data_IF_100462523839
#
_entry.id   IF_100462523839
#
_cell.length_a   1.000
_cell.length_b   1.000
_cell.length_c   1.000
_cell.angle_alpha   90.00
_cell.angle_beta   90.00
_cell.angle_gamma   90.00
#
_symmetry.space_group_name_H-M   'P 1'
#
loop_
_entity.id
_entity.type
_entity.pdbx_description
1 polymer ?
#
# COMPACT_ATOMS: atom_id res chain seq x y z
N UNK A 1 30.26 -37.79 -4.32
CA UNK A 1 29.56 -36.45 -4.17
C UNK A 1 29.79 -36.01 -3.26
N UNK A 2 30.30 -34.60 -3.43
CA UNK A 2 30.61 -33.61 -2.67
C UNK A 2 29.55 -32.81 -2.33
N UNK A 3 29.75 -32.42 -0.89
CA UNK A 3 28.79 -32.00 -0.03
C UNK A 3 28.69 -30.31 -0.51
N UNK A 4 27.37 -29.57 -0.85
CA UNK A 4 28.02 -27.97 -1.30
C UNK A 4 28.23 -27.62 -0.16
N UNK A 5 29.66 -26.51 0.09
CA UNK A 5 30.35 -26.07 0.93
C UNK A 5 29.16 -24.66 1.25
N UNK A 6 28.93 -24.78 2.74
CA UNK A 6 28.14 -23.45 3.09
C UNK A 6 28.93 -21.69 2.58
N UNK A 7 28.42 -21.06 1.96
CA UNK A 7 29.13 -19.82 1.90
C UNK A 7 29.83 -19.28 2.86
N UNK A 8 31.08 -18.78 2.72
CA UNK A 8 31.49 -17.84 3.43
C UNK A 8 31.02 -16.59 3.76
N UNK A 9 31.82 -16.28 5.19
CA UNK A 9 30.79 -14.89 5.92
C UNK A 9 31.11 -13.97 5.16
N UNK A 10 32.17 -13.78 4.08
CA UNK A 10 32.22 -12.56 3.37
C UNK A 10 31.35 -12.64 2.15
N UNK A 11 30.91 -13.89 1.81
CA UNK A 11 29.81 -14.20 0.39
C UNK A 11 29.07 -13.77 1.09
N UNK A 12 28.57 -14.46 1.93
CA UNK A 12 27.06 -13.87 2.50
C UNK A 12 26.91 -12.82 2.87
N UNK A 13 28.28 -11.79 3.45
CA UNK A 13 28.03 -10.62 3.43
C UNK A 13 27.72 -9.42 2.01
N UNK A 14 28.47 -10.11 1.23
CA UNK A 14 27.97 -9.05 -0.11
C UNK A 14 26.99 -9.29 -0.82
N UNK A 15 26.30 -10.97 -0.51
CA UNK A 15 24.86 -11.39 -1.13
C UNK A 15 23.71 -10.15 0.01
N UNK A 16 23.95 -9.81 1.12
CA UNK A 16 23.29 -9.43 2.32
C UNK A 16 23.75 -8.04 1.32
N UNK A 17 24.84 -7.34 1.08
CA UNK A 17 24.43 -5.86 0.88
C UNK A 17 23.65 -5.93 -1.00
N UNK A 18 24.16 -6.81 -1.63
CA UNK A 18 23.56 -6.99 -3.02
C UNK A 18 21.81 -7.20 -2.72
N UNK A 19 21.41 -7.81 -1.59
CA UNK A 19 19.96 -7.68 -1.67
C UNK A 19 19.03 -6.65 -0.76
N UNK A 20 19.97 -6.37 -0.39
CA UNK A 20 19.85 -4.82 0.61
C UNK A 20 19.97 -3.10 0.12
N UNK A 21 20.26 -3.74 -1.28
CA UNK A 21 20.53 -2.72 -2.40
C UNK A 21 19.90 -1.75 -3.17
N UNK A 22 18.76 -2.07 -2.85
CA UNK A 22 17.39 -1.85 -3.32
C UNK A 22 16.22 -1.41 -2.27
N UNK A 23 16.21 -0.14 -1.87
CA UNK A 23 15.34 0.60 -0.90
C UNK A 23 13.57 0.24 -1.73
N UNK A 24 12.41 -0.14 -0.80
CA UNK A 24 11.04 0.26 -1.31
C UNK A 24 11.04 1.18 -1.40
N UNK A 25 10.29 1.52 -2.19
CA UNK A 25 9.97 3.13 -2.72
C UNK A 25 8.70 2.90 -2.41
N UNK A 26 8.03 3.85 -1.92
CA UNK A 26 6.65 4.67 -1.15
C UNK A 26 5.70 5.35 -2.15
N UNK A 27 4.57 4.83 -2.50
CA UNK A 27 3.81 5.22 -3.67
C UNK A 27 3.01 7.05 -3.15
N UNK A 28 3.66 7.69 -4.10
CA UNK A 28 2.72 9.17 -3.86
C UNK A 28 1.26 8.90 -4.47
N UNK A 29 0.64 8.63 -3.58
CA UNK A 29 -0.71 8.73 -4.23
C UNK A 29 -1.51 10.39 -4.92
N UNK A 30 -0.95 11.48 -4.43
CA UNK A 30 -1.69 12.51 -5.46
C UNK A 30 -0.86 12.67 -6.62
N UNK A 31 0.43 11.81 -7.29
CA UNK A 31 0.76 11.79 -8.16
C UNK A 31 -0.19 11.04 -9.40
N UNK A 32 -1.39 10.28 -8.82
CA UNK A 32 -2.15 9.48 -9.48
C UNK A 32 -3.37 9.58 -9.67
N UNK A 33 -4.84 9.91 -10.34
CA UNK A 33 -6.30 9.99 -10.28
C UNK A 33 -6.80 8.48 -11.06
N UNK A 34 -7.27 7.80 -9.99
CA UNK A 34 -8.01 7.14 -10.29
C UNK A 34 -9.18 6.97 -9.90
N UNK A 35 -9.68 7.99 -10.06
CA UNK A 35 -11.53 8.31 -9.96
C UNK A 35 -12.19 7.65 -11.42
N UNK A 36 -11.63 7.46 -12.48
CA UNK A 36 -12.69 6.73 -13.75
C UNK A 36 -12.26 5.10 -13.72
N UNK A 37 -11.16 4.78 -13.20
CA UNK A 37 -11.41 3.30 -13.03
C UNK A 37 -12.16 2.71 -12.15
N UNK A 38 -12.07 3.31 -10.54
CA UNK A 38 -12.54 3.23 -9.47
C UNK A 38 -14.89 3.06 -9.89
N UNK A 39 -14.79 4.26 -10.40
CA UNK A 39 -15.88 4.73 -10.89
C UNK A 39 -16.29 3.35 -11.95
N UNK A 40 -15.16 2.74 -12.79
CA UNK A 40 -16.25 1.79 -13.41
C UNK A 40 -15.90 0.44 -13.23
N UNK A 41 -15.17 0.86 -12.27
CA UNK A 41 -14.95 -1.18 -11.30
C UNK A 41 -16.28 -1.12 -10.87
N UNK A 42 -17.10 -0.09 -10.33
CA UNK A 42 -18.70 -0.10 -9.46
C UNK A 42 -19.72 -0.92 -10.61
N UNK A 43 -19.36 -0.81 -11.71
CA UNK A 43 -20.05 -1.34 -12.68
C UNK A 43 -19.47 -3.07 -13.04
N UNK A 44 -18.95 -3.46 -12.86
CA UNK A 44 -18.22 -4.74 -12.81
C UNK A 44 -18.51 -5.73 -11.55
N UNK A 45 -18.41 -6.71 -11.49
CA UNK A 45 -18.99 -7.68 -10.53
C UNK A 45 -17.68 -8.09 -9.64
N UNK A 46 -18.20 -8.62 -8.64
CA UNK A 46 -17.90 -9.28 -7.54
C UNK A 46 -16.64 -8.43 -6.70
N UNK A 47 -15.47 -8.77 -6.61
CA UNK A 47 -14.62 -7.50 -5.42
C UNK A 47 -14.67 -6.30 -6.30
N UNK A 48 -14.34 -6.08 -7.54
CA UNK A 48 -14.48 -5.06 -8.46
C UNK A 48 -15.80 -3.98 -8.00
N UNK A 49 -16.84 -4.16 -7.70
CA UNK A 49 -18.23 -3.82 -7.57
C UNK A 49 -17.84 -3.36 -5.86
N UNK A 50 -17.20 -4.10 -5.19
CA UNK A 50 -17.71 -4.19 -4.06
C UNK A 50 -16.30 -3.00 -3.69
N UNK A 51 -14.84 -2.84 -4.34
CA UNK A 51 -14.46 -1.54 -3.91
C UNK A 51 -15.08 -0.56 -4.27
N UNK A 52 -15.70 -0.58 -5.59
CA UNK A 52 -16.05 0.53 -6.00
C UNK A 52 -17.53 1.21 -5.16
N UNK A 53 -18.13 0.12 -4.69
CA UNK A 53 -19.44 0.68 -3.57
C UNK A 53 -18.90 1.35 -2.02
N UNK A 54 -16.98 0.46 -1.35
CA UNK A 54 -16.56 1.13 -0.76
C UNK A 54 -16.00 2.07 -1.13
N UNK A 55 -15.86 3.09 -2.11
CA UNK A 55 -15.13 3.89 -2.06
C UNK A 55 -16.55 4.97 -2.30
N UNK A 56 -17.77 4.75 -2.29
CA UNK A 56 -18.61 5.54 -2.57
C UNK A 56 -19.30 6.10 -1.05
N UNK A 57 -18.91 4.72 -0.31
CA UNK A 57 -19.22 4.61 1.37
C UNK A 57 -18.38 5.76 1.95
N UNK A 58 -17.14 5.37 1.69
CA UNK A 58 -15.84 6.62 1.97
C UNK A 58 -16.40 7.97 1.66
N UNK A 59 -16.26 8.34 0.10
CA UNK A 59 -16.76 9.29 0.19
C UNK A 59 -17.99 10.32 0.69
N UNK A 60 -18.90 9.63 1.24
CA UNK A 60 -19.87 9.99 2.03
C UNK A 60 -19.21 10.20 3.79
N UNK A 61 -18.80 9.59 3.85
CA UNK A 61 -18.19 9.94 5.39
C UNK A 61 -17.01 11.01 4.88
N UNK A 62 -16.56 11.26 4.48
CA UNK A 62 -15.47 12.61 3.98
C UNK A 62 -16.28 13.90 4.16
N UNK A 63 -17.67 13.98 3.32
CA UNK A 63 -18.56 15.03 3.41
C UNK A 63 -19.33 15.17 4.31
N UNK A 64 -19.47 13.94 5.30
CA UNK A 64 -20.32 14.19 6.78
C UNK A 64 -19.74 14.69 7.97
N UNK A 65 -19.56 16.29 8.51
CA UNK A 65 -18.99 16.67 9.91
C UNK A 65 -18.81 15.74 10.78
N UNK A 66 -19.97 15.36 10.96
CA UNK A 66 -20.17 14.43 12.40
C UNK A 66 -19.77 13.03 12.05
N UNK A 67 -19.25 12.36 11.34
CA UNK A 67 -18.69 11.39 11.33
C UNK A 67 -17.06 11.22 11.17
N UNK A 68 -16.82 10.91 12.91
CA UNK A 68 -15.45 10.56 12.54
C UNK A 68 -15.05 9.07 11.91
N UNK A 69 -13.58 9.61 11.32
CA UNK A 69 -12.95 8.13 10.54
C UNK A 69 -12.13 8.03 11.34
N UNK A 70 -11.99 6.44 11.64
CA UNK A 70 -10.73 5.65 11.74
C UNK A 70 -10.00 4.78 11.18
N UNK A 71 -9.01 5.02 10.71
CA UNK A 71 -8.14 3.88 9.58
C UNK A 71 -7.64 2.46 10.33
N UNK A 72 -7.97 1.41 10.39
CA UNK A 72 -7.42 0.47 11.14
C UNK A 72 -6.46 0.05 9.93
N UNK A 73 -5.17 -0.14 10.22
CA UNK A 73 -3.95 -0.58 9.73
C UNK A 73 -3.70 -2.48 10.41
N UNK A 74 -3.63 -2.96 9.74
CA UNK A 74 -2.92 -4.45 9.93
C UNK A 74 -1.51 -4.76 8.65
N UNK A 75 -0.74 -5.17 9.45
CA UNK A 75 0.19 -6.05 8.69
C UNK A 75 1.07 -5.33 8.41
N UNK A 76 2.15 -5.59 7.55
CA UNK A 76 3.47 -4.74 7.26
C UNK A 76 3.44 -3.85 5.66
N UNK A 77 2.12 -3.30 5.36
CA UNK A 77 1.86 -2.66 4.72
C UNK A 77 2.33 -1.20 4.40
N UNK A 78 2.76 -0.60 5.63
CA UNK A 78 3.45 0.51 5.73
C UNK A 78 5.15 0.58 5.42
N UNK A 79 5.74 -0.22 5.79
CA UNK A 79 6.94 -1.05 4.84
C UNK A 79 6.76 -1.34 3.79
N UNK A 80 5.88 -2.13 3.18
CA UNK A 80 6.10 -2.66 1.86
C UNK A 80 5.24 -1.32 0.98
N UNK A 81 5.39 -0.34 1.29
CA UNK A 81 5.63 1.00 -0.05
C UNK A 81 4.32 2.30 0.55
N UNK A 82 3.24 1.53 1.47
CA UNK A 82 2.48 2.16 1.71
C UNK A 82 2.18 3.90 2.73
N UNK A 83 3.54 3.56 3.27
CA UNK A 83 3.31 4.65 4.47
C UNK A 83 3.19 6.03 4.12
N UNK A 84 3.36 6.52 3.26
CA UNK A 84 3.38 8.12 2.77
C UNK A 84 1.81 8.10 1.97
N UNK A 85 0.84 7.35 1.72
CA UNK A 85 -0.27 6.77 1.68
C UNK A 85 -0.92 7.16 2.81
N UNK A 86 -0.92 6.70 3.62
CA UNK A 86 -1.15 6.74 5.16
C UNK A 86 -1.03 8.40 5.97
N UNK A 87 -0.16 8.98 5.41
CA UNK A 87 0.29 10.08 6.17
C UNK A 87 -0.42 10.88 5.45
N UNK A 88 -0.91 11.41 4.22
CA UNK A 88 -1.65 11.84 3.65
C UNK A 88 -2.96 11.71 3.54
N UNK A 89 -3.64 10.25 3.90
CA UNK A 89 -4.84 10.39 4.62
C UNK A 89 -4.92 11.00 5.91
N UNK A 90 -3.87 10.97 6.71
CA UNK A 90 -4.08 11.80 7.61
C UNK A 90 -4.01 13.32 7.73
N UNK A 91 -3.27 13.86 6.96
CA UNK A 91 -3.83 14.95 6.40
C UNK A 91 -4.80 15.64 5.86
N UNK A 92 -5.82 15.13 5.11
CA UNK A 92 -6.51 15.13 4.66
C UNK A 92 -7.90 15.17 5.91
N UNK A 93 -7.47 15.29 6.83
CA UNK A 93 -8.46 15.19 7.89
C UNK A 93 -8.31 15.55 8.99
N UNK A 94 -7.10 16.67 8.81
CA UNK A 94 -7.18 17.68 10.05
C UNK A 94 -7.78 19.03 9.98
#
# INVERSE_FOLDING_TARGET
>A
MTTPQAPSAQANAQRKAELLSTTVEHIDIKSFDARQIIDGMSKMSFTSRDLGRATAIYNQMLQDKDCSIFLVIAGSTSAGGCMDLYAEIGRAHV
#
